data_IF_565568525157
#
_entry.id   IF_565568525157
#
_cell.length_a   1.000
_cell.length_b   1.000
_cell.length_c   1.000
_cell.angle_alpha   90.00
_cell.angle_beta   90.00
_cell.angle_gamma   90.00
#
_symmetry.space_group_name_H-M   'P 1'
#
loop_
_entity.id
_entity.type
_entity.pdbx_description
1 polymer ?
#
# COMPACT_ATOMS: atom_id res chain seq x y z
N UNK A 1 -15.98 38.39 20.90
CA UNK A 1 -15.74 37.98 18.84
C UNK A 1 -15.92 36.41 18.98
N UNK A 2 -17.06 36.07 18.61
CA UNK A 2 -17.36 34.68 18.93
C UNK A 2 -16.93 33.90 17.21
N UNK A 3 -15.38 33.09 16.85
CA UNK A 3 -14.97 32.27 16.09
C UNK A 3 -15.85 30.57 16.39
N UNK A 4 -16.25 30.27 15.28
CA UNK A 4 -16.72 29.10 15.67
C UNK A 4 -15.69 28.20 14.13
N UNK A 5 -15.33 26.85 14.51
CA UNK A 5 -14.38 26.74 13.60
C UNK A 5 -14.68 24.61 13.72
N UNK A 6 -15.28 24.58 12.38
CA UNK A 6 -15.55 23.49 11.79
C UNK A 6 -14.79 22.73 11.32
N UNK A 7 -14.25 21.70 11.70
CA UNK A 7 -13.25 20.67 10.83
C UNK A 7 -14.28 19.39 10.57
N UNK A 8 -14.05 18.82 9.35
CA UNK A 8 -15.33 17.82 9.02
C UNK A 8 -14.13 16.96 7.32
N UNK A 9 -14.33 15.63 8.19
CA UNK A 9 -13.22 15.15 7.16
C UNK A 9 -13.86 14.38 5.91
N UNK A 10 -12.88 14.85 4.80
CA UNK A 10 -13.31 14.69 3.55
C UNK A 10 -12.73 13.52 2.47
N UNK A 11 -11.05 12.79 3.51
CA UNK A 11 -11.01 11.98 2.67
C UNK A 11 -9.09 11.83 3.52
N UNK A 12 -8.60 11.34 2.61
CA UNK A 12 -7.24 11.65 3.37
C UNK A 12 -5.93 11.43 2.24
N UNK A 13 -4.65 11.90 2.03
CA UNK A 13 -4.00 11.85 1.44
C UNK A 13 -3.12 10.82 0.35
N UNK A 14 -3.59 9.22 1.29
CA UNK A 14 -3.30 8.05 0.91
C UNK A 14 -4.27 7.33 -0.50
N UNK A 15 -2.96 7.50 -1.83
CA UNK A 15 -3.66 7.01 -2.93
C UNK A 15 -3.67 5.40 -2.26
N UNK A 16 -5.03 4.45 -3.41
CA UNK A 16 -5.38 3.27 -3.43
C UNK A 16 -5.09 2.99 -4.40
N UNK A 17 -4.37 1.36 -4.03
CA UNK A 17 -3.50 0.69 -4.92
C UNK A 17 -5.21 -0.10 -5.75
N UNK A 18 -6.21 -0.30 -5.45
CA UNK A 18 -7.17 -0.73 -5.11
C UNK A 18 -8.36 -0.57 -5.16
N UNK A 19 -9.78 -1.40 -5.82
CA UNK A 19 -10.97 -0.90 -5.71
C UNK A 19 -11.52 -1.59 -4.07
N UNK A 20 -12.02 -0.41 -3.39
CA UNK A 20 -12.23 -0.63 -1.75
C UNK A 20 -13.79 -1.02 -1.57
N UNK A 21 -13.94 -2.33 -1.76
CA UNK A 21 -15.57 -3.64 -1.89
C UNK A 21 -16.16 -3.42 -1.02
N UNK A 22 -14.93 -3.84 0.69
CA UNK A 22 -15.67 -4.05 1.67
C UNK A 22 -16.10 -2.96 1.86
N UNK A 23 -15.22 -1.53 2.10
CA UNK A 23 -15.61 -0.62 2.36
C UNK A 23 -17.14 0.21 1.90
N UNK A 24 -17.24 0.12 0.47
CA UNK A 24 -18.34 0.41 -0.20
C UNK A 24 -19.32 -0.77 0.16
N UNK A 25 -19.12 -2.02 0.30
CA UNK A 25 -20.46 -2.30 0.87
C UNK A 25 -20.96 -2.56 2.14
N UNK A 26 -20.60 -1.90 3.08
CA UNK A 26 -20.19 -1.83 4.39
C UNK A 26 -21.05 -0.46 4.41
N UNK A 27 -20.56 0.42 4.07
CA UNK A 27 -21.55 1.85 3.82
C UNK A 27 -23.23 1.73 3.03
N UNK A 28 -23.32 0.82 1.78
CA UNK A 28 -24.42 0.31 1.65
C UNK A 28 -25.10 -0.22 2.43
N UNK A 29 -25.06 -1.35 3.07
CA UNK A 29 -25.56 -2.31 4.63
C UNK A 29 -25.64 -1.02 5.32
N UNK A 30 -25.02 -0.39 5.76
CA UNK A 30 -25.42 0.71 6.98
C UNK A 30 -26.74 1.30 6.39
N UNK A 31 -26.58 2.04 5.25
CA UNK A 31 -27.69 2.79 4.61
C UNK A 31 -29.05 2.43 4.37
N UNK A 32 -28.75 0.83 4.14
CA UNK A 32 -29.65 0.04 3.81
C UNK A 32 -30.57 -0.20 5.26
N UNK A 33 -29.55 -1.10 6.13
CA UNK A 33 -30.14 -1.00 7.34
C UNK A 33 -31.12 -0.01 8.00
N UNK A 34 -30.37 1.49 8.09
CA UNK A 34 -31.29 2.59 8.24
C UNK A 34 -32.56 2.96 7.77
N UNK A 35 -32.20 3.06 6.14
CA UNK A 35 -33.69 2.57 5.62
C UNK A 35 -34.83 1.79 5.65
N UNK A 36 -34.59 0.63 5.84
CA UNK A 36 -35.43 -0.40 6.91
C UNK A 36 -35.59 -0.28 7.73
N UNK A 37 -35.27 0.60 8.97
CA UNK A 37 -35.27 0.33 10.23
C UNK A 37 -36.49 1.98 10.51
N UNK A 38 -35.82 3.13 9.57
CA UNK A 38 -36.60 4.38 10.27
C UNK A 38 -37.75 4.73 8.89
N UNK A 39 -37.72 4.13 7.56
CA UNK A 39 -38.60 4.94 6.52
C UNK A 39 -39.50 3.80 6.04
N UNK A 40 -39.36 2.31 6.00
CA UNK A 40 -40.16 1.70 5.51
C UNK A 40 -40.97 0.63 6.34
N UNK A 41 -40.24 0.65 7.21
CA UNK A 41 -41.30 -0.56 8.61
C UNK A 41 -42.14 0.16 9.71
N UNK A 42 -43.26 0.37 10.03
CA UNK A 42 -44.47 0.50 10.78
C UNK A 42 -43.16 -0.23 12.27
N UNK A 43 -42.84 -1.05 11.88
CA UNK A 43 -41.71 -1.43 13.39
C UNK A 43 -40.82 -1.59 13.32
N UNK A 44 -39.99 -0.66 12.79
CA UNK A 44 -38.51 -0.37 12.51
C UNK A 44 -37.61 -0.25 13.56
N UNK A 45 -38.38 0.87 14.89
CA UNK A 45 -38.14 0.92 16.20
C UNK A 45 -37.74 -0.59 17.01
N UNK A 46 -38.93 -1.81 16.61
CA UNK A 46 -38.59 -2.73 17.45
C UNK A 46 -37.36 -3.59 16.86
N UNK A 47 -37.14 -3.67 15.53
CA UNK A 47 -36.34 -4.66 14.81
C UNK A 47 -34.69 -3.46 14.96
N UNK A 48 -35.00 -2.33 15.42
CA UNK A 48 -33.75 -1.88 15.55
C UNK A 48 -33.12 -2.07 17.31
N UNK A 49 -33.90 -2.25 18.31
CA UNK A 49 -34.60 -3.21 19.36
C UNK A 49 -33.83 -4.38 19.65
N UNK A 50 -34.71 -4.38 18.92
CA UNK A 50 -34.15 -6.44 18.59
C UNK A 50 -32.30 -6.69 18.32
N UNK A 51 -31.81 -5.98 17.31
CA UNK A 51 -30.81 -6.00 16.74
C UNK A 51 -29.40 -5.22 17.56
N UNK A 52 -29.84 -4.39 18.05
CA UNK A 52 -29.49 -3.68 19.58
C UNK A 52 -28.58 -4.49 20.25
N UNK A 53 -27.35 -3.95 20.49
CA UNK A 53 -25.95 -4.78 21.53
C UNK A 53 -27.23 -4.22 23.04
N UNK A 54 -27.61 -4.87 23.68
CA UNK A 54 -27.77 -4.90 25.37
C UNK A 54 -27.18 -5.39 26.09
N UNK A 55 -25.63 -4.23 27.14
CA UNK A 55 -25.53 -5.33 28.28
C UNK A 55 -25.96 -5.55 29.45
N UNK A 56 -27.34 -6.26 29.61
CA UNK A 56 -27.92 -6.69 30.46
C UNK A 56 -27.63 -8.32 29.89
N UNK A 57 -28.07 -8.60 28.42
CA UNK A 57 -28.51 -9.08 27.73
C UNK A 57 -27.09 -9.69 26.74
N UNK A 58 -26.20 -10.14 26.98
CA UNK A 58 -25.15 -9.80 26.08
C UNK A 58 -25.25 -11.48 24.66
N UNK A 59 -25.10 -10.55 23.71
CA UNK A 59 -25.26 -11.64 22.92
C UNK A 59 -24.57 -11.31 21.60
N UNK A 60 -23.18 -12.32 21.34
CA UNK A 60 -22.89 -11.92 20.37
C UNK A 60 -23.35 -11.42 18.92
N UNK A 61 -24.63 -12.27 18.10
CA UNK A 61 -25.07 -11.90 17.35
C UNK A 61 -25.88 -10.41 17.14
N UNK A 62 -26.10 -9.85 18.08
CA UNK A 62 -26.38 -8.25 18.55
C UNK A 62 -25.15 -7.29 18.57
N UNK A 63 -24.07 -8.08 19.56
CA UNK A 63 -22.74 -7.23 19.25
C UNK A 63 -22.09 -7.17 17.24
N UNK A 64 -22.54 -8.14 16.59
CA UNK A 64 -22.26 -7.71 15.19
C UNK A 64 -23.46 -6.81 14.80
N UNK A 65 -24.52 -7.55 15.12
CA UNK A 65 -25.98 -6.34 14.53
C UNK A 65 -26.19 -4.99 15.03
N UNK A 66 -25.50 -4.87 15.92
CA UNK A 66 -26.04 -3.69 16.41
C UNK A 66 -24.90 -2.52 15.75
N UNK A 67 -23.50 -2.94 15.26
CA UNK A 67 -22.74 -2.32 14.15
C UNK A 67 -23.47 -1.63 13.07
N UNK A 68 -24.34 -1.82 12.81
CA UNK A 68 -25.26 -1.58 11.48
C UNK A 68 -26.64 -0.93 12.04
N UNK A 69 -27.38 -0.81 13.26
CA UNK A 69 -28.23 0.07 13.42
C UNK A 69 -27.68 1.55 13.68
N UNK A 70 -28.70 2.32 13.69
CA UNK A 70 -28.13 3.98 14.03
C UNK A 70 -29.77 4.36 14.50
N UNK A 71 -29.19 5.04 15.46
CA UNK A 71 -30.55 5.93 16.01
C UNK A 71 -30.71 7.14 15.39
N UNK A 72 -30.04 7.95 14.60
CA UNK A 72 -30.74 8.83 13.86
C UNK A 72 -29.74 9.36 12.43
N UNK A 73 -29.98 10.07 11.61
CA UNK A 73 -29.86 10.49 10.37
C UNK A 73 -28.05 10.89 10.47
N UNK A 74 -28.12 11.69 11.43
CA UNK A 74 -26.98 12.62 11.84
C UNK A 74 -26.11 10.97 12.31
N UNK A 75 -26.00 10.71 13.09
CA UNK A 75 -25.05 9.59 13.63
C UNK A 75 -24.92 8.64 12.83
N UNK A 76 -25.76 7.90 11.71
CA UNK A 76 -25.58 7.49 10.41
C UNK A 76 -24.43 8.24 9.40
N UNK A 77 -24.82 9.53 8.98
CA UNK A 77 -24.07 10.50 8.45
C UNK A 77 -22.84 10.32 9.01
N UNK A 78 -22.47 10.55 10.03
CA UNK A 78 -21.19 10.91 10.89
C UNK A 78 -20.00 9.38 10.52
N UNK A 79 -20.94 8.20 10.95
CA UNK A 79 -20.51 7.22 11.01
C UNK A 79 -19.66 7.03 9.28
N UNK A 80 -20.96 6.97 8.00
CA UNK A 80 -20.57 6.83 6.96
C UNK A 80 -19.00 7.97 6.35
N UNK A 81 -19.44 9.16 7.03
CA UNK A 81 -18.21 9.95 6.42
C UNK A 81 -16.61 9.58 7.11
N UNK A 82 -17.06 8.83 8.37
CA UNK A 82 -15.32 8.46 8.92
C UNK A 82 -15.10 7.19 8.13
N UNK A 83 -16.15 6.44 7.70
CA UNK A 83 -16.00 4.70 6.80
C UNK A 83 -15.33 5.39 5.33
N UNK A 84 -15.90 6.27 5.33
CA UNK A 84 -15.56 6.93 3.63
C UNK A 84 -13.86 7.22 3.73
N UNK A 85 -13.84 7.85 4.41
CA UNK A 85 -12.57 8.43 4.53
C UNK A 85 -11.43 7.48 5.05
N UNK A 86 -11.83 6.72 6.20
CA UNK A 86 -10.80 5.46 6.43
C UNK A 86 -10.92 4.49 6.58
N UNK A 87 -12.08 3.90 6.11
CA UNK A 87 -11.98 2.54 5.57
C UNK A 87 -11.01 1.92 4.35
N UNK A 88 -11.37 2.91 3.40
CA UNK A 88 -10.66 2.76 1.73
C UNK A 88 -9.07 1.81 1.92
N UNK A 89 -8.09 3.26 2.60
CA UNK A 89 -6.88 2.94 2.86
C UNK A 89 -6.61 2.21 3.55
N UNK A 90 -7.47 2.00 4.97
CA UNK A 90 -7.25 0.89 5.59
C UNK A 90 -7.31 -0.82 4.66
N UNK A 91 -8.62 -0.90 4.28
CA UNK A 91 -9.12 -2.11 3.39
C UNK A 91 -7.30 -2.28 2.19
N UNK A 92 -7.23 -1.55 1.75
CA UNK A 92 -6.50 -1.47 0.41
C UNK A 92 -4.93 -2.09 1.39
N UNK A 93 -4.72 -1.68 1.86
CA UNK A 93 -3.44 -2.08 3.04
C UNK A 93 -3.65 -3.26 3.58
N UNK A 94 -4.29 -3.68 4.19
CA UNK A 94 -4.46 -5.17 4.95
C UNK A 94 -5.37 -6.42 4.18
N UNK A 95 -5.91 -5.42 3.24
CA UNK A 95 -6.31 -6.65 2.35
C UNK A 95 -8.35 -6.74 3.01
N UNK A 96 -8.85 -7.30 2.15
CA UNK A 96 -10.30 -7.38 1.97
C UNK A 96 -10.61 -8.21 3.51
N UNK A 97 -9.60 -9.36 3.70
CA UNK A 97 -10.04 -10.57 4.58
C UNK A 97 -9.87 -9.78 6.24
N UNK A 98 -8.40 -9.37 5.60
CA UNK A 98 -8.41 -8.58 7.50
C UNK A 98 -9.04 -7.42 7.44
N UNK A 99 -9.66 -6.90 6.79
CA UNK A 99 -10.45 -5.77 7.02
C UNK A 99 -11.36 -5.97 7.55
N UNK A 100 -12.39 -6.92 7.12
CA UNK A 100 -13.44 -7.34 7.79
C UNK A 100 -13.39 -7.61 8.85
N UNK A 101 -12.79 -8.69 8.98
CA UNK A 101 -12.53 -9.24 10.02
C UNK A 101 -11.74 -8.00 11.92
N UNK A 102 -11.39 -7.57 10.91
CA UNK A 102 -10.75 -5.82 11.97
C UNK A 102 -12.10 -5.23 12.15
N UNK A 103 -13.01 -4.83 11.60
CA UNK A 103 -14.04 -4.21 11.46
C UNK A 103 -14.81 -4.84 12.45
N UNK A 104 -15.03 -6.48 12.38
CA UNK A 104 -16.46 -6.82 12.96
C UNK A 104 -15.99 -7.12 14.86
N UNK A 105 -14.69 -7.89 14.53
CA UNK A 105 -14.25 -8.03 16.24
C UNK A 105 -14.11 -6.57 16.91
N UNK A 106 -13.27 -5.64 16.12
CA UNK A 106 -13.30 -4.55 16.83
C UNK A 106 -14.55 -3.62 17.25
N UNK A 107 -15.90 -3.90 16.48
CA UNK A 107 -17.39 -3.65 16.99
C UNK A 107 -17.85 -4.41 17.98
N UNK A 108 -17.34 -5.74 18.04
CA UNK A 108 -17.84 -6.42 18.94
C UNK A 108 -17.13 -6.10 20.12
N UNK A 109 -15.86 -5.97 20.39
CA UNK A 109 -14.84 -5.45 21.79
C UNK A 109 -15.51 -4.42 22.45
N UNK A 110 -15.77 -3.72 21.41
CA UNK A 110 -16.10 -2.11 21.65
C UNK A 110 -17.06 -2.06 22.23
N UNK A 111 -18.29 -3.34 21.82
CA UNK A 111 -19.23 -3.29 22.63
C UNK A 111 -19.44 -3.75 24.00
N UNK A 112 -18.71 -5.17 24.40
CA UNK A 112 -17.81 -5.21 25.38
C UNK A 112 -17.39 -4.20 26.54
N UNK A 113 -16.01 -3.22 25.83
CA UNK A 113 -16.00 -2.79 26.78
C UNK A 113 -16.92 -1.21 27.50
N UNK A 114 -17.89 -1.11 26.57
CA UNK A 114 -18.89 -0.27 27.07
C UNK A 114 -19.86 -1.29 27.70
N UNK A 115 -20.14 -2.19 27.85
CA UNK A 115 -20.66 -2.43 28.86
C UNK A 115 -20.37 -3.13 29.98
N UNK A 116 -18.97 -3.54 30.46
CA UNK A 116 -18.14 -3.42 31.31
C UNK A 116 -18.20 -2.01 32.06
N UNK A 117 -17.94 -0.93 31.54
CA UNK A 117 -17.72 0.47 32.24
C UNK A 117 -19.11 0.80 32.52
N UNK A 118 -20.29 0.63 31.65
CA UNK A 118 -21.62 0.55 32.48
C UNK A 118 -22.44 -0.17 33.28
N UNK A 119 -21.60 -1.48 33.02
CA UNK A 119 -21.89 -2.36 34.84
C UNK A 119 -21.02 -1.72 35.92
N UNK A 120 -19.81 -1.01 35.55
CA UNK A 120 -19.38 -0.85 37.21
C UNK A 120 -19.59 0.66 37.51
N UNK A 121 -19.85 1.84 36.33
CA UNK A 121 -20.23 3.08 37.10
C UNK A 121 -21.41 3.60 36.61
N UNK A 122 -22.39 2.92 35.97
CA UNK A 122 -23.56 3.73 35.78
C UNK A 122 -24.86 2.53 35.25
N UNK A 123 -24.95 1.70 36.71
CA UNK A 123 -25.62 0.25 36.39
C UNK A 123 -26.83 0.46 36.10
N UNK A 124 -27.71 1.88 36.32
CA UNK A 124 -29.00 1.93 35.44
C UNK A 124 -28.48 2.22 34.37
N UNK A 125 -28.08 1.99 33.25
CA UNK A 125 -28.03 2.41 31.95
C UNK A 125 -27.65 0.84 31.10
N UNK A 126 -27.69 -0.11 32.29
CA UNK A 126 -27.07 -1.33 31.51
C UNK A 126 -28.63 -1.79 30.77
N UNK A 127 -29.39 -1.47 30.89
CA UNK A 127 -30.69 -1.42 29.53
C UNK A 127 -30.60 -1.27 28.94
N UNK A 128 -30.03 -0.40 28.60
CA UNK A 128 -29.52 1.31 27.73
C UNK A 128 -29.47 0.18 26.22
N UNK A 129 -29.71 0.18 24.88
CA UNK A 129 -29.15 -0.36 23.98
C UNK A 129 -28.34 -0.02 23.36
N UNK A 130 -27.61 -0.14 23.33
CA UNK A 130 -26.30 0.41 22.38
C UNK A 130 -26.45 -0.05 20.61
N UNK A 131 -26.35 0.96 19.92
CA UNK A 131 -26.44 0.71 18.51
C UNK A 131 -25.09 1.97 17.92
N UNK A 132 -24.60 1.17 16.62
CA UNK A 132 -23.45 2.01 15.63
C UNK A 132 -22.36 1.69 15.24
N UNK A 133 -22.23 2.13 14.48
CA UNK A 133 -20.77 1.41 13.68
C UNK A 133 -19.69 2.09 13.94
N UNK A 134 -19.35 2.72 15.11
CA UNK A 134 -18.85 3.93 15.73
C UNK A 134 -17.12 3.35 16.47
N UNK A 135 -17.94 2.15 17.07
CA UNK A 135 -16.79 1.13 17.98
C UNK A 135 -16.26 0.42 16.61
N UNK A 136 -16.93 -0.41 15.70
CA UNK A 136 -15.81 -0.86 14.26
C UNK A 136 -15.03 0.56 14.16
N UNK A 137 -15.60 1.54 13.57
CA UNK A 137 -14.73 2.67 13.24
C UNK A 137 -13.39 3.28 14.02
N UNK A 138 -13.76 3.00 14.81
CA UNK A 138 -12.44 3.47 15.81
C UNK A 138 -11.70 2.54 15.79
N UNK A 139 -11.86 0.97 15.57
CA UNK A 139 -10.71 0.04 15.26
C UNK A 139 -10.26 0.48 14.29
N UNK A 140 -11.39 0.65 13.10
CA UNK A 140 -10.50 1.20 11.68
C UNK A 140 -9.24 2.18 11.59
N UNK A 141 -9.71 3.50 12.55
CA UNK A 141 -9.01 4.59 12.97
C UNK A 141 -7.56 4.09 13.53
N UNK A 142 -7.85 3.39 14.68
CA UNK A 142 -6.65 2.64 15.25
C UNK A 142 -5.51 1.90 14.51
N UNK A 143 -6.34 1.20 13.28
CA UNK A 143 -4.97 0.30 12.30
C UNK A 143 -4.87 0.98 11.12
N UNK A 144 -5.46 2.06 10.99
CA UNK A 144 -5.37 3.28 10.25
C UNK A 144 -3.78 3.97 10.75
N UNK A 145 -3.77 4.60 12.21
CA UNK A 145 -2.61 5.30 12.88
C UNK A 145 -1.38 4.39 12.90
N UNK A 146 -1.18 3.21 13.21
CA UNK A 146 -0.86 2.18 13.29
C UNK A 146 -0.04 1.57 11.83
N UNK A 147 -0.84 1.35 10.80
CA UNK A 147 -0.55 1.44 9.20
C UNK A 147 -0.27 2.63 8.39
N UNK A 148 -0.43 3.39 8.39
CA UNK A 148 -0.22 5.04 8.14
C UNK A 148 0.26 5.89 8.77
N UNK A 149 1.45 5.78 9.62
CA UNK A 149 1.74 6.38 10.57
C UNK A 149 1.78 7.95 9.71
N UNK A 150 2.42 8.27 8.48
CA UNK A 150 2.76 9.18 7.76
C UNK A 150 1.46 10.32 7.43
N UNK A 151 0.16 9.22 7.45
CA UNK A 151 -0.64 10.07 6.43
C UNK A 151 -1.13 11.22 7.26
N UNK A 152 -2.25 11.68 5.79
CA UNK A 152 -2.78 12.89 6.22
C UNK A 152 -4.41 13.53 6.28
N UNK A 153 -5.20 13.87 7.20
CA UNK A 153 -6.54 14.03 6.94
C UNK A 153 -6.79 15.10 6.11
N UNK A 154 -7.39 14.81 4.98
CA UNK A 154 -7.65 16.66 4.23
C UNK A 154 -9.23 16.62 5.18
N UNK A 155 -9.18 17.86 5.61
CA UNK A 155 -10.74 18.39 6.29
C UNK A 155 -11.22 19.62 5.79
N UNK A 156 -12.33 19.51 5.51
CA UNK A 156 -12.55 21.01 5.21
C UNK A 156 -12.95 21.91 6.68
N UNK A 157 -11.95 22.84 6.96
CA UNK A 157 -11.83 23.93 7.72
C UNK A 157 -13.37 24.93 6.95
N UNK A 158 -14.28 25.36 8.01
CA UNK A 158 -15.34 26.57 7.61
C UNK A 158 -15.04 27.11 9.37
N UNK A 159 -14.70 28.54 8.87
CA UNK A 159 -14.77 29.70 9.92
C UNK A 159 -16.15 30.75 9.96
N UNK A 160 -17.09 30.43 10.52
CA UNK A 160 -18.04 31.03 11.05
C UNK A 160 -18.19 32.37 11.83
N UNK A 161 -18.57 33.66 11.53
CA UNK A 161 -18.70 34.44 11.92
C UNK A 161 -19.83 35.23 12.76
N UNK A 162 -20.30 35.09 13.62
CA UNK A 162 -21.81 34.88 13.55
C UNK A 162 -22.22 36.37 13.47
N UNK A 163 -21.63 37.36 12.68
CA UNK A 163 -22.43 38.52 12.55
C UNK A 163 -22.67 38.53 10.71
N UNK A 164 -21.55 37.83 10.17
CA UNK A 164 -21.35 38.07 8.86
C UNK A 164 -22.02 36.76 8.19
N UNK A 165 -22.16 35.87 8.59
CA UNK A 165 -22.19 34.14 8.08
C UNK A 165 -20.93 33.28 7.64
N UNK A 166 -21.37 32.47 6.88
CA UNK A 166 -19.82 31.63 6.60
C UNK A 166 -18.41 32.29 5.76
N UNK A 167 -17.55 33.02 6.64
CA UNK A 167 -16.23 33.50 5.47
C UNK A 167 -15.44 32.78 5.23
N UNK A 168 -14.71 32.06 5.40
CA UNK A 168 -13.79 31.24 4.63
C UNK A 168 -14.06 29.66 4.68
N UNK A 169 -14.20 29.20 3.96
CA UNK A 169 -14.04 27.69 3.36
C UNK A 169 -12.46 27.65 3.09
N UNK A 170 -12.03 26.53 3.30
CA UNK A 170 -10.63 25.80 3.10
C UNK A 170 -10.49 24.38 3.23
N UNK A 171 -9.95 23.83 2.78
CA UNK A 171 -9.50 21.81 2.35
C UNK A 171 -7.97 22.31 3.10
N UNK A 172 -7.43 21.71 4.50
CA UNK A 172 -6.88 22.08 4.99
C UNK A 172 -6.42 20.41 5.43
N UNK A 173 -4.40 20.29 5.23
CA UNK A 173 -3.97 18.51 5.64
C UNK A 173 -3.52 18.35 6.99
N UNK A 174 -4.39 17.92 8.13
CA UNK A 174 -4.17 17.29 9.37
C UNK A 174 -3.10 16.27 9.23
N UNK A 175 -2.25 16.47 9.55
CA UNK A 175 -1.20 14.93 10.43
C UNK A 175 -2.41 13.81 10.94
N UNK A 176 -2.65 12.87 10.41
CA UNK A 176 -3.63 11.85 10.91
C UNK A 176 -3.62 11.56 12.70
N UNK A 177 -1.77 11.50 12.87
CA UNK A 177 -1.76 11.51 14.23
C UNK A 177 -1.74 12.40 15.35
N UNK A 178 -1.82 13.76 14.85
CA UNK A 178 -2.43 14.57 15.80
C UNK A 178 -4.54 14.79 15.33
N UNK A 179 -4.80 14.71 14.90
CA UNK A 179 -6.30 14.83 13.98
C UNK A 179 -6.91 13.89 15.30
N UNK A 180 -6.57 12.54 15.06
CA UNK A 180 -6.82 11.37 15.70
C UNK A 180 -6.60 11.21 17.20
N UNK A 181 -5.60 11.63 17.74
CA UNK A 181 -4.83 12.13 19.25
C UNK A 181 -6.10 13.23 19.61
N UNK A 182 -6.40 14.10 18.69
CA UNK A 182 -7.36 15.04 19.55
C UNK A 182 -9.02 14.66 19.70
N UNK A 183 -9.56 13.35 18.77
CA UNK A 183 -10.55 12.68 18.48
C UNK A 183 -10.51 11.95 19.97
N UNK A 184 -9.19 11.02 19.64
CA UNK A 184 -8.93 10.12 21.37
C UNK A 184 -9.05 11.12 22.73
N UNK A 185 -8.79 11.79 22.78
CA UNK A 185 -8.81 13.40 23.73
C UNK A 185 -10.29 13.46 24.45
N UNK A 186 -10.97 14.09 23.19
CA UNK A 186 -12.37 14.51 23.63
C UNK A 186 -12.91 13.21 24.00
N UNK A 187 -13.16 12.32 23.41
CA UNK A 187 -13.61 10.50 24.03
C UNK A 187 -13.18 10.85 25.25
N UNK A 188 -12.49 10.70 25.52
CA UNK A 188 -11.31 10.62 26.80
C UNK A 188 -12.52 11.26 28.14
N UNK A 189 -12.32 12.78 27.87
CA UNK A 189 -12.96 13.91 28.13
C UNK A 189 -14.34 14.04 28.78
N UNK A 190 -15.33 13.49 27.51
CA UNK A 190 -16.58 13.31 27.90
C UNK A 190 -17.09 12.35 28.05
N UNK A 191 -16.35 10.67 27.98
CA UNK A 191 -16.18 9.81 29.16
C UNK A 191 -16.04 9.94 30.67
N UNK A 192 -15.43 10.88 31.12
CA UNK A 192 -14.69 11.06 32.36
C UNK A 192 -16.29 12.41 32.67
N UNK A 193 -16.28 13.69 32.37
CA UNK A 193 -17.32 14.38 32.55
C UNK A 193 -18.54 13.96 33.01
N UNK A 194 -19.29 13.23 31.89
CA UNK A 194 -20.39 12.62 31.40
C UNK A 194 -20.54 11.28 31.84
N UNK A 195 -20.68 10.74 32.63
CA UNK A 195 -20.59 9.24 33.06
C UNK A 195 -22.31 8.68 32.31
N UNK A 196 -23.14 9.77 32.67
CA UNK A 196 -24.88 9.13 32.13
C UNK A 196 -24.75 9.64 30.65
N UNK A 197 -23.90 9.58 29.84
CA UNK A 197 -24.30 10.19 28.56
C UNK A 197 -24.79 9.00 27.67
N UNK A 198 -25.72 8.53 26.99
CA UNK A 198 -26.31 8.20 25.96
C UNK A 198 -25.67 7.37 25.19
N UNK A 199 -23.87 8.66 24.93
CA UNK A 199 -22.91 8.46 23.61
C UNK A 199 -21.98 7.51 24.06
N UNK A 200 -21.50 6.56 23.34
CA UNK A 200 -20.92 4.50 23.76
C UNK A 200 -19.57 5.68 23.69
N UNK A 201 -18.92 6.29 24.45
CA UNK A 201 -17.12 6.68 24.74
C UNK A 201 -16.65 5.70 24.81
N UNK A 202 -16.82 4.73 26.02
CA UNK A 202 -16.19 3.54 26.09
C UNK A 202 -15.88 2.70 25.07
N UNK A 203 -16.84 2.30 24.39
CA UNK A 203 -16.76 1.60 23.05
C UNK A 203 -15.99 2.28 22.08
N UNK A 204 -16.26 3.83 21.89
CA UNK A 204 -14.94 4.06 20.96
C UNK A 204 -13.12 4.14 21.39
N UNK A 205 -12.93 4.07 22.49
CA UNK A 205 -11.95 4.27 23.48
C UNK A 205 -11.38 2.53 22.99
N UNK A 206 -12.52 2.04 23.42
CA UNK A 206 -12.00 0.24 23.27
C UNK A 206 -11.77 -0.43 21.82
N UNK A 207 -12.39 0.27 21.19
CA UNK A 207 -12.57 -0.09 19.76
C UNK A 207 -11.01 0.69 18.70
N UNK A 208 -10.86 1.79 19.09
CA UNK A 208 -9.63 2.34 18.91
C UNK A 208 -8.27 1.35 19.29
N UNK A 209 -8.04 1.14 20.59
CA UNK A 209 -7.16 0.02 21.29
C UNK A 209 -7.08 -1.28 20.46
N UNK A 210 -8.28 -2.17 20.39
CA UNK A 210 -8.67 -3.51 19.55
C UNK A 210 -7.85 -2.89 18.24
N UNK A 211 -8.11 -2.46 17.53
CA UNK A 211 -7.96 -2.08 16.31
C UNK A 211 -6.17 -1.97 16.10
N UNK A 212 -5.95 -0.68 17.03
CA UNK A 212 -4.45 -0.97 16.55
C UNK A 212 -4.00 -1.89 17.31
N UNK A 213 -3.84 -2.47 18.42
CA UNK A 213 -3.70 -4.37 18.29
C UNK A 213 -3.71 -5.10 17.88
N UNK A 214 -4.63 -5.60 16.87
CA UNK A 214 -4.82 -6.41 15.63
C UNK A 214 -4.12 -6.03 14.74
N UNK A 215 -4.30 -4.71 14.22
CA UNK A 215 -2.69 -3.95 13.01
C UNK A 215 -1.30 -4.13 13.66
N UNK A 216 -1.27 -3.96 14.89
CA UNK A 216 0.28 -4.35 14.87
C UNK A 216 0.60 -5.72 15.24
N UNK A 217 -0.16 -6.65 15.90
CA UNK A 217 -0.03 -7.86 16.41
C UNK A 217 0.21 -9.02 14.33
N UNK A 218 -0.63 -7.74 13.43
CA UNK A 218 -0.69 -8.79 12.45
C UNK A 218 0.49 -8.21 11.07
N UNK A 219 1.64 -6.74 12.41
CA UNK A 219 2.93 -6.51 11.51
C UNK A 219 2.98 -5.08 11.08
N UNK A 220 1.47 -4.91 10.84
CA UNK A 220 1.19 -3.68 9.67
C UNK A 220 2.14 -2.28 10.06
N UNK A 221 2.54 -2.21 11.30
CA UNK A 221 3.23 -1.29 12.13
C UNK A 221 4.55 -1.09 11.39
N UNK A 222 4.96 -2.57 10.87
CA UNK A 222 6.42 -2.83 10.06
C UNK A 222 6.15 -2.19 8.71
N UNK A 223 5.13 -3.11 7.86
CA UNK A 223 5.05 -2.16 6.62
C UNK A 223 4.23 -0.82 6.39
N UNK A 224 4.17 -0.69 7.41
CA UNK A 224 3.89 1.39 7.62
C UNK A 224 4.93 1.89 7.85
N UNK A 225 5.95 1.43 8.76
CA UNK A 225 7.43 2.29 9.04
C UNK A 225 8.03 1.92 7.09
N UNK A 226 8.54 1.02 7.07
CA UNK A 226 8.45 0.54 5.65
C UNK A 226 8.21 1.45 4.40
N UNK A 227 7.16 1.68 4.32
CA UNK A 227 5.81 2.48 2.80
C UNK A 227 6.49 4.06 3.12
N UNK A 228 6.81 4.78 4.84
CA UNK A 228 6.54 5.82 5.08
C UNK A 228 8.03 6.40 4.42
N UNK A 229 9.13 5.63 4.86
CA UNK A 229 10.45 5.95 3.89
C UNK A 229 10.70 5.55 2.83
N UNK A 230 9.90 5.23 2.22
CA UNK A 230 9.64 4.81 0.50
C UNK A 230 9.43 5.93 0.32
N UNK A 231 8.32 6.69 1.06
CA UNK A 231 7.54 7.74 0.40
C UNK A 231 8.04 8.91 0.64
N UNK A 232 9.09 9.24 1.76
CA UNK A 232 9.64 9.73 1.77
C UNK A 232 10.71 10.16 1.20
N UNK A 233 11.86 8.62 0.44
CA UNK A 233 12.79 9.07 -0.47
C UNK A 233 12.64 9.40 -1.86
N UNK A 234 11.07 9.25 -1.93
CA UNK A 234 10.36 9.68 -3.85
C UNK A 234 10.39 10.89 -3.41
N UNK A 235 9.59 11.84 -2.48
CA UNK A 235 9.08 12.86 -2.12
C UNK A 235 10.95 13.79 -1.98
N UNK A 236 11.97 13.17 -1.66
CA UNK A 236 13.22 13.83 -1.69
C UNK A 236 14.26 13.99 -2.50
N UNK A 237 13.86 12.86 -3.81
CA UNK A 237 14.12 12.84 -5.04
C UNK A 237 13.74 14.11 -5.84
N UNK A 238 12.22 14.51 -5.52
CA UNK A 238 11.74 15.17 -6.06
C UNK A 238 12.03 16.17 -5.56
N UNK A 239 12.62 16.67 -4.44
CA UNK A 239 13.05 17.63 -3.50
C UNK A 239 14.56 18.05 -4.05
N UNK A 240 15.32 17.80 -5.11
CA UNK A 240 16.66 17.36 -5.30
C UNK A 240 17.45 17.02 -4.14
N UNK A 241 17.10 16.43 -2.92
CA UNK A 241 17.87 16.46 -2.14
C UNK A 241 18.30 14.41 -2.06
N UNK A 242 19.17 14.06 -2.74
CA UNK A 242 19.19 13.00 -3.36
C UNK A 242 20.01 12.12 -2.05
N UNK A 243 20.89 12.47 -0.97
CA UNK A 243 21.39 11.83 -0.24
C UNK A 243 20.63 11.62 0.84
N UNK A 244 19.47 12.84 1.10
CA UNK A 244 18.10 12.68 2.13
C UNK A 244 17.66 11.42 1.83
N UNK A 245 17.16 10.72 0.65
CA UNK A 245 16.67 10.11 -0.29
C UNK A 245 17.53 8.81 -0.35
N UNK A 246 18.57 8.51 -0.22
CA UNK A 246 19.38 7.96 0.02
C UNK A 246 19.22 7.02 1.17
N UNK A 247 19.51 7.83 2.68
CA UNK A 247 19.18 7.84 3.81
C UNK A 247 17.85 7.16 4.64
N UNK A 248 16.90 7.61 3.81
CA UNK A 248 15.62 7.44 3.97
C UNK A 248 15.66 5.68 3.67
N UNK A 249 15.90 4.96 2.25
CA UNK A 249 15.81 4.07 1.99
C UNK A 249 16.81 2.73 2.44
N UNK A 250 18.45 3.25 2.41
CA UNK A 250 18.66 3.02 4.03
C UNK A 250 18.22 2.46 4.91
N UNK A 251 17.66 3.07 5.53
CA UNK A 251 16.86 2.77 6.80
C UNK A 251 15.59 2.15 6.72
N UNK A 252 15.24 2.09 5.73
CA UNK A 252 14.19 1.04 4.89
C UNK A 252 14.74 0.08 5.34
N UNK A 253 15.88 -0.73 4.48
CA UNK A 253 16.55 -1.88 4.12
C UNK A 253 17.29 -2.18 5.68
N UNK A 254 17.61 -1.56 6.28
CA UNK A 254 17.91 -2.03 8.03
C UNK A 254 16.46 -2.47 8.76
N UNK A 255 15.41 -2.19 8.10
CA UNK A 255 14.43 -2.33 8.95
C UNK A 255 13.51 -3.42 8.53
N UNK A 256 14.07 -4.20 7.50
CA UNK A 256 13.65 -5.24 6.91
C UNK A 256 13.29 -5.07 5.29
N UNK A 257 13.46 -4.11 4.93
CA UNK A 257 12.42 -3.74 3.53
C UNK A 257 13.36 -4.13 2.25
N UNK A 258 14.76 -5.09 2.73
CA UNK A 258 15.99 -5.75 1.77
C UNK A 258 15.52 -6.61 0.48
N UNK A 259 14.24 -6.95 0.95
CA UNK A 259 13.79 -8.11 -0.14
C UNK A 259 12.87 -7.36 -1.17
N UNK A 260 12.39 -6.10 -0.80
CA UNK A 260 11.49 -4.50 -2.11
C UNK A 260 12.84 -4.63 -3.49
N UNK A 261 12.15 -5.66 -4.72
CA UNK A 261 12.84 -4.67 -5.92
C UNK A 261 12.66 -3.57 -6.54
N UNK A 262 11.80 -2.75 -5.82
CA UNK A 262 11.57 -1.53 -6.50
C UNK A 262 11.91 -0.36 -5.78
N UNK A 263 12.00 -1.42 -4.12
CA UNK A 263 12.97 -0.38 -3.11
C UNK A 263 14.44 -0.01 -3.53
N UNK A 264 14.78 -1.32 -4.45
CA UNK A 264 16.46 -1.11 -4.73
C UNK A 264 16.86 -0.71 -6.21
N UNK A 265 15.55 -0.60 -7.01
CA UNK A 265 16.11 0.40 -7.61
C UNK A 265 15.46 1.66 -7.82
N UNK A 266 14.79 1.89 -6.98
CA UNK A 266 14.63 3.16 -6.58
C UNK A 266 16.07 3.97 -5.37
N UNK A 267 16.44 3.07 -5.10
CA UNK A 267 17.62 3.32 -4.57
C UNK A 267 18.78 3.81 -5.42
N UNK A 268 18.67 2.56 -6.30
CA UNK A 268 19.65 3.18 -7.44
C UNK A 268 19.53 4.62 -8.18
N UNK A 269 18.32 4.65 -8.27
CA UNK A 269 18.27 6.03 -8.87
C UNK A 269 18.46 7.02 -7.86
N UNK A 270 18.68 7.13 -6.83
CA UNK A 270 18.70 8.04 -5.99
C UNK A 270 20.51 8.22 -5.82
N UNK A 271 20.90 7.04 -5.94
CA UNK A 271 22.39 6.77 -5.62
C UNK A 271 23.22 7.11 -7.45
N UNK A 272 22.51 7.08 -8.00
CA UNK A 272 22.96 8.02 -9.84
C UNK A 272 22.98 9.12 -9.56
N UNK A 273 21.71 10.32 -8.80
CA UNK A 273 21.61 11.17 -8.77
C UNK A 273 22.72 12.14 -7.65
N UNK A 274 22.57 11.09 -6.64
CA UNK A 274 23.71 11.88 -5.75
C UNK A 274 25.44 11.65 -5.96
N UNK A 275 25.71 11.09 -7.37
CA UNK A 275 26.99 10.86 -8.22
C UNK A 275 27.72 9.39 -7.70
N UNK A 276 26.97 8.56 -6.72
CA UNK A 276 27.44 7.46 -6.48
C UNK A 276 27.70 6.16 -7.50
N UNK A 277 28.02 6.11 -8.72
CA UNK A 277 27.57 5.29 -9.86
C UNK A 277 28.25 3.77 -9.39
N UNK A 278 28.90 3.38 -8.81
CA UNK A 278 29.61 2.38 -8.66
C UNK A 278 28.38 1.37 -7.61
N UNK A 279 27.74 2.21 -6.34
CA UNK A 279 26.87 1.89 -5.52
C UNK A 279 25.57 1.44 -6.32
N UNK A 280 25.37 2.08 -7.46
CA UNK A 280 24.38 2.36 -8.03
C UNK A 280 23.92 0.89 -8.82
N UNK A 281 25.65 0.82 -9.41
CA UNK A 281 25.42 -0.71 -10.57
C UNK A 281 25.00 -1.89 -9.42
N UNK A 282 25.45 -1.33 -8.00
CA UNK A 282 25.38 -2.89 -6.91
C UNK A 282 23.54 -2.91 -6.42
N UNK A 283 22.85 -1.76 -6.28
CA UNK A 283 21.84 -1.66 -6.21
C UNK A 283 20.69 -1.88 -7.40
N UNK A 284 21.08 -1.76 -8.30
CA UNK A 284 20.63 -2.05 -9.74
C UNK A 284 20.47 -3.53 -9.70
N UNK A 285 21.57 -4.60 -9.38
CA UNK A 285 22.18 -5.51 -9.99
C UNK A 285 21.08 -6.45 -8.55
N UNK A 286 20.72 -5.87 -7.52
CA UNK A 286 19.86 -6.49 -6.45
C UNK A 286 18.31 -6.25 -6.56
N UNK A 287 18.03 -5.22 -7.13
CA UNK A 287 16.46 -5.09 -7.72
C UNK A 287 16.31 -6.29 -9.07
N UNK A 288 16.95 -5.87 -9.92
CA UNK A 288 16.85 -7.09 -11.37
C UNK A 288 17.13 -8.68 -10.78
N UNK A 289 17.94 -8.68 -9.92
CA UNK A 289 18.28 -10.31 -9.41
C UNK A 289 16.78 -10.83 -8.47
N UNK A 290 16.65 -9.97 -7.17
CA UNK A 290 14.99 -9.64 -6.79
C UNK A 290 13.81 -10.15 -7.46
N UNK A 291 14.01 -9.57 -8.59
CA UNK A 291 12.99 -9.11 -9.80
C UNK A 291 12.93 -10.51 -10.48
N UNK A 292 13.90 -11.44 -10.65
CA UNK A 292 14.21 -12.28 -11.31
C UNK A 292 13.75 -14.07 -10.40
N UNK A 293 14.04 -13.72 -9.07
CA UNK A 293 14.09 -14.55 -8.10
C UNK A 293 12.34 -14.61 -7.89
N UNK A 294 11.80 -13.65 -7.87
CA UNK A 294 10.33 -13.31 -7.70
C UNK A 294 9.52 -13.65 -9.02
N UNK A 295 9.87 -14.14 -10.36
CA UNK A 295 9.40 -14.28 -11.54
C UNK A 295 8.62 -13.05 -11.91
N UNK A 296 8.71 -11.95 -11.21
CA UNK A 296 8.37 -10.56 -12.17
C UNK A 296 9.35 -10.26 -12.93
N UNK A 297 9.30 -10.49 -14.60
CA UNK A 297 10.25 -9.98 -15.65
C UNK A 297 9.85 -8.70 -15.66
N UNK A 298 8.73 -7.77 -15.60
CA UNK A 298 8.40 -6.66 -16.06
C UNK A 298 9.03 -5.91 -15.15
N UNK A 299 8.97 -5.66 -14.10
CA UNK A 299 9.80 -5.31 -13.29
C UNK A 299 11.42 -5.30 -13.33
N UNK A 300 11.65 -6.43 -13.41
CA UNK A 300 13.21 -6.58 -13.71
C UNK A 300 13.95 -6.10 -15.16
N UNK A 301 13.27 -6.14 -16.49
CA UNK A 301 13.25 -5.42 -17.55
C UNK A 301 13.26 -4.09 -17.47
N UNK A 302 12.27 -3.38 -17.08
CA UNK A 302 12.34 -2.13 -16.55
C UNK A 302 13.45 -1.51 -15.57
N UNK A 303 14.09 -2.30 -14.65
CA UNK A 303 14.67 -1.92 -13.89
C UNK A 303 15.77 -1.77 -14.94
N UNK A 304 16.53 -3.17 -15.53
CA UNK A 304 17.24 -3.40 -16.72
C UNK A 304 17.66 -2.38 -17.35
N UNK A 305 16.42 -2.04 -18.28
CA UNK A 305 16.49 -0.64 -19.28
C UNK A 305 16.99 0.68 -18.84
N UNK A 306 16.46 0.79 -17.65
CA UNK A 306 16.83 2.07 -16.43
C UNK A 306 18.12 2.00 -16.19
N UNK A 307 18.89 1.28 -15.79
CA UNK A 307 20.48 0.40 -15.65
C UNK A 307 21.11 0.94 -17.01
N UNK A 308 20.64 0.28 -17.61
CA UNK A 308 21.50 0.79 -19.14
C UNK A 308 21.48 2.16 -19.41
N UNK A 309 20.02 2.70 -19.48
CA UNK A 309 20.14 4.24 -19.78
C UNK A 309 20.91 4.98 -18.61
N UNK A 310 21.00 4.91 -17.40
CA UNK A 310 21.32 5.96 -17.04
C UNK A 310 23.11 5.18 -16.88
N UNK A 311 23.55 4.11 -16.31
CA UNK A 311 25.00 3.81 -16.63
C UNK A 311 25.31 2.72 -18.09
N UNK A 312 25.20 3.11 -18.63
CA UNK A 312 25.91 2.70 -19.92
C UNK A 312 26.78 1.25 -19.60
N UNK A 313 26.45 0.51 -20.73
CA UNK A 313 28.09 -0.22 -20.37
C UNK A 313 28.17 -1.47 -18.96
N UNK A 314 27.07 -0.99 -17.84
CA UNK A 314 27.11 -2.06 -16.78
C UNK A 314 26.29 -3.09 -17.06
N UNK A 315 27.30 -4.15 -16.24
CA UNK A 315 26.65 -6.05 -16.87
C UNK A 315 26.03 -6.72 -15.74
N UNK A 316 25.36 -7.27 -15.63
CA UNK A 316 24.72 -8.32 -14.32
C UNK A 316 25.31 -9.50 -14.67
N UNK A 317 25.59 -9.77 -13.19
CA UNK A 317 25.91 -11.32 -12.83
C UNK A 317 25.52 -12.56 -14.54
N UNK A 318 26.51 -13.36 -14.76
CA UNK A 318 26.26 -14.04 -16.02
C UNK A 318 24.97 -15.09 -15.98
N UNK A 319 24.58 -15.19 -14.88
CA UNK A 319 23.01 -16.09 -14.99
C UNK A 319 22.04 -15.27 -15.13
N UNK A 320 22.08 -13.68 -14.76
CA UNK A 320 21.44 -12.64 -14.34
C UNK A 320 21.02 -12.23 -15.71
N UNK A 321 21.81 -12.01 -16.52
CA UNK A 321 22.27 -11.30 -17.81
C UNK A 321 21.81 -12.55 -19.03
N UNK A 322 21.92 -13.83 -19.09
CA UNK A 322 21.50 -14.37 -19.50
C UNK A 322 19.26 -14.06 -19.31
N UNK A 323 19.27 -14.34 -17.89
CA UNK A 323 17.90 -14.10 -17.80
C UNK A 323 16.91 -12.98 -18.70
N UNK A 324 17.95 -11.90 -18.71
CA UNK A 324 17.22 -10.76 -19.06
C UNK A 324 17.74 -11.05 -20.73
N UNK A 325 18.55 -11.55 -21.32
CA UNK A 325 18.88 -11.62 -23.02
C UNK A 325 17.57 -12.45 -22.84
N UNK A 326 16.88 -13.31 -22.40
CA UNK A 326 16.18 -14.30 -23.14
C UNK A 326 14.58 -13.50 -22.59
N UNK A 327 14.80 -12.63 -21.90
CA UNK A 327 13.58 -12.14 -21.33
C UNK A 327 12.94 -11.05 -22.31
N UNK A 328 13.95 -10.47 -22.73
CA UNK A 328 13.88 -9.50 -23.89
C UNK A 328 13.38 -9.49 -25.24
N UNK A 329 13.56 -10.71 -25.40
CA UNK A 329 13.77 -11.62 -26.75
C UNK A 329 12.17 -11.81 -26.82
N UNK A 330 11.58 -12.19 -25.38
CA UNK A 330 10.22 -12.65 -25.59
C UNK A 330 9.43 -11.74 -25.55
N UNK A 331 9.66 -10.80 -24.99
CA UNK A 331 9.17 -9.31 -25.02
C UNK A 331 9.62 -8.33 -26.34
N UNK A 332 9.92 -9.19 -27.30
CA UNK A 332 10.20 -8.30 -28.56
C UNK A 332 11.42 -7.48 -28.87
N UNK A 333 12.03 -7.01 -27.80
CA UNK A 333 12.88 -5.88 -27.65
C UNK A 333 14.33 -6.26 -28.01
N UNK A 334 14.37 -6.51 -29.19
CA UNK A 334 15.16 -7.00 -29.84
C UNK A 334 16.80 -6.00 -29.42
N UNK A 335 16.78 -5.30 -30.26
CA UNK A 335 17.56 -4.40 -30.29
C UNK A 335 18.45 -4.61 -28.62
N UNK A 336 17.61 -4.57 -28.06
CA UNK A 336 17.79 -4.79 -26.08
C UNK A 336 18.89 -5.77 -25.78
N UNK A 337 18.29 -6.91 -26.38
CA UNK A 337 18.60 -8.00 -26.49
C UNK A 337 19.64 -8.45 -27.12
N UNK A 338 19.96 -7.75 -28.17
CA UNK A 338 21.62 -7.75 -28.73
C UNK A 338 22.58 -6.91 -28.17
N UNK A 339 21.74 -5.69 -27.91
CA UNK A 339 22.74 -4.83 -27.03
C UNK A 339 23.84 -5.91 -25.57
N UNK A 340 22.56 -6.57 -24.96
CA UNK A 340 23.19 -7.45 -23.74
C UNK A 340 23.28 -8.46 -23.49
N UNK A 341 23.50 -8.78 -25.27
CA UNK A 341 24.39 -10.19 -26.17
C UNK A 341 25.84 -9.98 -25.56
N UNK A 342 26.02 -8.36 -26.73
CA UNK A 342 27.49 -8.23 -26.73
C UNK A 342 28.20 -7.86 -25.44
N UNK A 343 27.28 -7.36 -24.01
CA UNK A 343 27.70 -7.05 -22.91
C UNK A 343 28.01 -7.94 -22.36
N UNK A 344 27.48 -8.81 -22.49
CA UNK A 344 27.40 -10.25 -21.96
C UNK A 344 29.25 -10.90 -22.36
N UNK A 345 29.53 -10.97 -23.43
CA UNK A 345 30.82 -11.72 -24.48
C UNK A 345 31.74 -10.54 -24.45
N UNK A 346 31.63 -9.52 -24.10
CA UNK A 346 32.71 -8.67 -23.33
C UNK A 346 33.18 -8.66 -21.91
N UNK A 347 32.26 -8.77 -21.00
CA UNK A 347 32.30 -8.58 -19.88
C UNK A 347 33.05 -10.19 -19.35
N UNK A 348 32.24 -10.78 -20.32
CA UNK A 348 32.56 -12.38 -19.73
C UNK A 348 33.55 -13.02 -20.82
N UNK A 349 34.43 -12.80 -21.65
CA UNK A 349 35.06 -13.74 -22.56
C UNK A 349 35.20 -14.93 -22.66
N UNK A 350 35.61 -15.64 -21.34
CA UNK A 350 36.09 -17.06 -21.19
C UNK A 350 34.76 -17.62 -20.12
N UNK A 351 33.42 -17.22 -20.29
CA UNK A 351 32.60 -17.87 -19.87
C UNK A 351 31.93 -19.06 -20.62
N UNK A 352 32.01 -20.40 -20.03
CA UNK A 352 31.42 -21.31 -20.82
C UNK A 352 30.36 -21.31 -21.72
N UNK A 353 29.19 -20.25 -21.44
CA UNK A 353 28.20 -19.93 -22.45
C UNK A 353 28.29 -18.86 -23.43
N UNK A 354 29.91 -18.21 -23.44
CA UNK A 354 30.04 -16.85 -24.07
C UNK A 354 29.57 -17.03 -25.66
N UNK A 355 30.03 -18.38 -26.11
CA UNK A 355 29.73 -18.27 -27.26
C UNK A 355 28.28 -18.77 -27.99
N UNK A 356 27.60 -19.17 -26.96
CA UNK A 356 26.05 -19.56 -27.57
C UNK A 356 25.66 -18.23 -27.20
N UNK A 357 26.08 -17.65 -26.25
CA UNK A 357 25.80 -15.85 -26.36
C UNK A 357 25.94 -15.35 -27.60
N UNK A 358 26.95 -15.28 -28.28
CA UNK A 358 27.63 -14.80 -29.53
C UNK A 358 26.24 -15.40 -30.35
N UNK A 359 26.04 -17.04 -30.56
CA UNK A 359 25.32 -17.42 -31.54
C UNK A 359 23.83 -16.90 -31.33
N UNK A 360 23.19 -16.39 -30.23
CA UNK A 360 22.23 -16.04 -29.73
C UNK A 360 22.27 -14.38 -30.80
N UNK A 361 23.44 -13.80 -30.09
CA UNK A 361 23.14 -12.19 -30.97
C UNK A 361 23.53 -12.65 -32.29
N UNK A 362 23.72 -13.33 -32.88
CA UNK A 362 23.82 -13.33 -34.62
C UNK A 362 22.57 -13.86 -35.47
N UNK A 363 22.02 -14.42 -34.31
CA UNK A 363 20.57 -14.99 -34.92
C UNK A 363 19.39 -14.03 -34.26
N UNK A 364 19.49 -13.31 -33.70
CA UNK A 364 18.79 -11.48 -33.36
C UNK A 364 19.45 -10.48 -34.55
N UNK A 365 20.22 -10.49 -34.55
CA UNK A 365 20.60 -9.35 -35.53
C UNK A 365 20.41 -9.30 -37.11
N UNK A 366 20.71 -11.22 -37.34
CA UNK A 366 20.35 -11.88 -38.63
C UNK A 366 18.73 -11.86 -39.04
N UNK A 367 18.54 -12.69 -38.18
CA UNK A 367 17.07 -12.58 -38.40
C UNK A 367 16.25 -11.69 -37.84
N UNK A 368 16.10 -10.87 -36.82
CA UNK A 368 14.84 -10.02 -36.31
C UNK A 368 15.19 -8.91 -36.39
N UNK A 369 16.91 -8.19 -36.39
CA UNK A 369 16.95 -6.77 -36.90
C UNK A 369 17.39 -6.59 -38.42
N UNK A 370 17.51 -7.29 -38.98
CA UNK A 370 18.25 -7.37 -40.71
C UNK A 370 19.68 -6.75 -40.40
N UNK A 371 20.12 -7.10 -39.32
CA UNK A 371 21.33 -6.20 -39.62
C UNK A 371 22.52 -7.67 -39.92
N UNK A 372 22.58 -7.58 -40.76
CA UNK A 372 23.32 -8.90 -42.00
C UNK A 372 25.18 -8.66 -41.64
N UNK A 373 25.52 -7.41 -41.52
CA UNK A 373 26.78 -6.55 -41.11
C UNK A 373 27.44 -7.01 -39.93
N UNK A 374 26.36 -6.63 -39.03
CA UNK A 374 26.73 -6.57 -37.70
C UNK A 374 26.85 -8.24 -36.98
N UNK A 375 26.08 -9.56 -37.64
CA UNK A 375 25.76 -10.69 -38.00
C UNK A 375 26.89 -11.04 -38.28
N UNK A 376 27.10 -10.73 -38.96
CA UNK A 376 28.44 -11.41 -40.26
C UNK A 376 30.17 -11.15 -39.22
N UNK A 377 29.86 -10.08 -38.59
CA UNK A 377 30.93 -9.24 -38.11
C UNK A 377 31.08 -10.74 -36.67
N UNK A 378 30.43 -10.52 -35.90
CA UNK A 378 30.03 -11.42 -34.76
C UNK A 378 30.28 -13.24 -35.44
N UNK A 379 29.70 -13.70 -36.58
CA UNK A 379 30.10 -14.95 -37.13
C UNK A 379 31.94 -14.88 -37.21
N UNK A 380 32.48 -14.00 -37.58
CA UNK A 380 33.78 -14.64 -37.94
C UNK A 380 34.43 -13.95 -36.80
N UNK A 381 34.40 -13.94 -35.87
CA UNK A 381 34.97 -14.04 -34.51
C UNK A 381 34.84 -15.15 -33.69
N UNK A 382 33.43 -15.40 -34.01
CA UNK A 382 32.99 -17.23 -32.98
C UNK A 382 33.86 -18.18 -33.50
N UNK A 383 33.99 -18.94 -32.44
CA UNK A 383 35.15 -20.12 -32.60
C UNK A 383 34.38 -21.34 -32.18
N UNK A 384 33.57 -22.22 -33.26
CA UNK A 384 33.23 -23.44 -33.32
C UNK A 384 33.38 -24.48 -32.34
N UNK A 385 34.88 -24.65 -31.99
CA UNK A 385 35.37 -25.44 -30.84
C UNK A 385 34.82 -25.45 -29.38
N UNK A 386 34.39 -23.96 -29.23
CA UNK A 386 34.33 -23.93 -27.74
C UNK A 386 32.65 -24.07 -27.65
N UNK A 387 31.67 -24.65 -29.19
CA UNK A 387 30.64 -25.14 -28.24
C UNK A 387 30.18 -26.31 -29.04
N UNK A 388 29.25 -26.83 -28.19
CA UNK A 388 29.36 -28.43 -28.74
C UNK A 388 28.17 -28.59 -28.94
N UNK A 389 27.44 -29.82 -29.63
CA UNK A 389 26.48 -30.33 -30.29
C UNK A 389 25.63 -29.88 -31.25
N UNK A 390 24.11 -29.88 -31.14
CA UNK A 390 23.26 -29.02 -32.44
C UNK A 390 23.84 -27.42 -32.26
N UNK A 391 23.80 -26.93 -31.58
CA UNK A 391 24.59 -24.91 -31.72
C UNK A 391 26.19 -25.27 -32.03
N UNK A 392 26.94 -25.68 -32.58
CA UNK A 392 27.97 -26.10 -33.10
C UNK A 392 27.90 -26.19 -34.83
N UNK A 393 26.81 -27.34 -34.62
CA UNK A 393 26.65 -27.59 -35.78
C UNK A 393 25.94 -26.01 -36.84
N UNK A 394 24.83 -25.47 -36.08
CA UNK A 394 24.10 -24.30 -36.29
C UNK A 394 25.02 -23.52 -36.69
N UNK A 395 25.89 -22.88 -35.56
CA UNK A 395 26.86 -21.87 -35.75
C UNK A 395 28.18 -22.12 -37.54
N UNK A 396 28.38 -23.43 -37.34
CA UNK A 396 29.31 -23.83 -38.68
C UNK A 396 28.77 -23.73 -40.20
N UNK A 397 26.97 -23.93 -39.98
CA UNK A 397 25.53 -23.38 -41.00
C UNK A 397 26.02 -21.97 -41.19
N UNK A 398 25.93 -21.01 -39.91
CA UNK A 398 26.04 -19.74 -40.22
C UNK A 398 27.18 -19.15 -40.84
N UNK A 399 28.34 -20.19 -40.43
CA UNK A 399 29.54 -19.43 -41.07
C UNK A 399 29.80 -20.20 -42.58
N UNK A 400 29.17 -21.11 -42.98
CA UNK A 400 29.28 -21.54 -44.27
C UNK A 400 28.35 -20.71 -45.17
N UNK A 401 27.22 -20.28 -44.99
CA UNK A 401 26.19 -20.04 -45.96
C UNK A 401 25.93 -18.60 -46.06
N UNK A 402 26.63 -17.52 -45.30
CA UNK A 402 26.66 -16.21 -45.52
C UNK A 402 25.19 -15.63 -44.22
N UNK A 403 25.42 -14.98 -43.75
CA UNK A 403 24.70 -14.72 -42.47
C UNK A 403 23.28 -13.83 -43.21
#
# INVERSE_FOLDING_TARGET
>A
MVYFFFYFPIGTDVGLRRRPWVSITLLAINILAYVITHAWLPEGARIMYALAWKPAHPSLVNAITSCFMHASILHLVGNMVYLACFGPPVEDRLGRRRFIGLYMLSGAVAMVAQALVIGWRSPDLIQTPVVGASGALAGVLGAFLVRLPGARIRVVAATLFMLHGVNRVSVKFVPAMIGVAVWVALQLAYALAWADSRTAYWSHLGGILIGAGLAFAGGAWLQGRLERHRLRAVRYLEQWSFYAAVGELESMFTLGGAADAEAHALHARALVAAGRRATAIQAFRRAIGLSLTQENRSVALQAYMEMQRLLPASVLEPRDQLLIVRALRMEGEYEAAAVACDDFTTAYPEHAKGELVRLLAIEIRAALLGDRDGAAALCRAADPRKITGRWQTRLLHRKAGGV
#
